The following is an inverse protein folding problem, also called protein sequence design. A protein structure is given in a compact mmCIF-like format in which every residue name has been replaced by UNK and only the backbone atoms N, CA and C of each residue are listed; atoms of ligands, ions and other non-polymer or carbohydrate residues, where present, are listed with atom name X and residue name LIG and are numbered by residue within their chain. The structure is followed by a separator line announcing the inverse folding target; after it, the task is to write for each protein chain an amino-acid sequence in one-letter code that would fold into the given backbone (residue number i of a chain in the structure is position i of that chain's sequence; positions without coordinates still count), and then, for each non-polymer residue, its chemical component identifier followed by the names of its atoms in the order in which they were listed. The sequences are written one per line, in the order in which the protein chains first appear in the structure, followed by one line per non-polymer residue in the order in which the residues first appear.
data_IF_650108390944
#
_entry.id   IF_650108390944
#
_cell.length_a   1.000
_cell.length_b   1.000
_cell.length_c   1.000
_cell.angle_alpha   90.00
_cell.angle_beta   90.00
_cell.angle_gamma   90.00
#
_symmetry.space_group_name_H-M   'P 1'
#
loop_
_entity.id
_entity.type
_entity.pdbx_description
1 polymer ?
#
# COMPACT_ATOMS: atom_id res chain seq x y z
N UNK A 1 7.59 8.81 14.14
CA UNK A 1 7.22 8.94 12.79
C UNK A 1 6.10 7.90 12.13
N UNK A 2 4.99 8.69 11.44
CA UNK A 2 3.82 8.38 10.77
C UNK A 2 3.92 7.14 9.93
N UNK A 3 3.59 6.34 9.44
CA UNK A 3 3.84 5.05 8.81
C UNK A 3 3.43 5.78 7.22
N UNK A 4 3.05 6.78 7.00
CA UNK A 4 2.41 7.37 5.51
C UNK A 4 3.77 7.80 4.11
N UNK A 5 4.15 8.13 5.42
CA UNK A 5 5.83 8.71 3.85
C UNK A 5 6.47 7.23 3.86
N UNK A 6 6.54 6.09 4.23
CA UNK A 6 6.52 4.72 4.17
C UNK A 6 5.95 3.95 3.07
N UNK A 7 4.33 3.82 3.40
CA UNK A 7 3.40 3.27 2.32
C UNK A 7 3.20 4.36 0.54
N UNK A 8 3.85 5.40 1.23
CA UNK A 8 3.56 6.17 -0.13
C UNK A 8 5.14 6.33 -1.11
N UNK A 9 6.37 5.78 -0.35
CA UNK A 9 7.65 5.10 -0.82
C UNK A 9 7.10 3.59 -1.40
N UNK A 10 6.48 2.87 -0.95
CA UNK A 10 5.98 1.66 -1.32
C UNK A 10 5.54 1.37 -2.49
N UNK A 11 4.01 2.82 -2.92
CA UNK A 11 3.33 2.95 -3.89
C UNK A 11 4.29 3.23 -4.81
N UNK A 12 4.92 4.31 -4.60
CA UNK A 12 5.93 4.63 -5.74
C UNK A 12 6.99 3.77 -6.09
N UNK A 13 7.74 2.59 -5.42
CA UNK A 13 8.45 2.01 -5.83
C UNK A 13 7.78 0.59 -7.08
N UNK A 14 6.57 0.01 -6.49
CA UNK A 14 5.91 -0.42 -7.16
C UNK A 14 5.86 -0.24 -8.62
N UNK A 15 5.04 1.36 -7.90
CA UNK A 15 4.56 1.93 -9.57
C UNK A 15 5.79 2.11 -10.83
N UNK A 16 7.36 2.29 -10.38
CA UNK A 16 8.47 2.24 -11.01
C UNK A 16 8.86 1.03 -11.44
N UNK A 17 8.51 0.11 -10.39
CA UNK A 17 8.91 -1.63 -11.34
C UNK A 17 7.88 -2.04 -12.19
N UNK A 18 6.52 -1.33 -12.10
CA UNK A 18 5.99 -1.92 -12.82
C UNK A 18 5.93 -1.10 -14.31
N UNK A 19 5.83 0.07 -14.76
CA UNK A 19 6.32 0.90 -15.38
C UNK A 19 7.69 0.01 -16.13
N UNK A 20 8.35 -0.25 -15.67
CA UNK A 20 9.59 -0.69 -16.59
C UNK A 20 9.49 -1.59 -17.02
N UNK A 21 8.50 -2.70 -17.06
CA UNK A 21 7.88 -3.92 -17.31
C UNK A 21 6.35 -3.78 -18.43
N UNK A 22 6.02 -2.57 -18.67
CA UNK A 22 5.01 -2.20 -19.35
C UNK A 22 5.40 -1.47 -20.18
N UNK A 23 4.44 -1.34 -21.43
CA UNK A 23 5.15 -0.95 -23.21
C UNK A 23 3.94 -0.67 -23.38
N UNK A 24 3.27 0.98 -23.59
CA UNK A 24 2.34 2.04 -23.86
C UNK A 24 1.12 1.92 -22.93
N UNK A 25 1.31 1.10 -21.49
CA UNK A 25 -0.14 1.06 -20.64
C UNK A 25 0.47 1.98 -19.84
N UNK A 26 -1.21 2.59 -19.22
CA UNK A 26 -0.80 2.94 -17.49
C UNK A 26 -0.86 2.16 -16.85
N UNK A 27 -0.21 2.43 -15.75
CA UNK A 27 -0.73 1.48 -14.51
C UNK A 27 -1.52 2.05 -13.13
N UNK A 28 -2.33 1.22 -12.50
CA UNK A 28 -2.92 1.67 -11.31
C UNK A 28 -2.53 0.55 -10.48
N UNK A 29 -2.58 1.03 -8.66
CA UNK A 29 -2.10 -0.08 -8.01
C UNK A 29 -3.54 -0.66 -7.47
N UNK A 30 -3.60 -1.82 -7.66
CA UNK A 30 -4.56 -2.29 -7.36
C UNK A 30 -4.87 -2.58 -5.99
N UNK A 31 -3.86 -3.43 -5.18
CA UNK A 31 -3.80 -3.49 -3.86
C UNK A 31 -2.13 -3.31 -3.36
N UNK A 32 -2.10 -3.24 -2.03
CA UNK A 32 -0.89 -3.25 -1.39
C UNK A 32 -1.54 -4.34 -0.16
N UNK A 33 -0.68 -5.58 -0.49
CA UNK A 33 -1.48 -6.57 0.40
C UNK A 33 -1.22 -6.40 2.02
N UNK A 34 0.31 -6.35 2.60
CA UNK A 34 0.24 -6.56 3.58
C UNK A 34 1.59 -5.68 3.81
N UNK A 35 2.25 -5.16 4.44
CA UNK A 35 3.54 -4.22 5.21
C UNK A 35 3.06 -4.49 6.36
N UNK A 36 4.62 -5.15 6.58
CA UNK A 36 4.79 -5.79 7.87
C UNK A 36 6.20 -4.63 7.88
N UNK A 37 6.18 -3.61 9.42
CA UNK A 37 7.11 -2.76 9.56
C UNK A 37 7.95 -3.71 11.18
N UNK A 38 8.87 -4.45 10.72
CA UNK A 38 9.21 -5.55 11.70
C UNK A 38 10.20 -4.12 13.08
N UNK A 39 10.36 -3.12 12.85
CA UNK A 39 11.07 -2.07 13.54
C UNK A 39 10.65 -0.83 13.44
N UNK A 40 10.61 -0.13 14.22
CA UNK A 40 10.15 1.35 14.24
C UNK A 40 11.89 2.35 12.91
N UNK A 41 10.92 3.46 12.30
CA UNK A 41 12.11 3.70 11.54
C UNK A 41 11.79 5.23 12.05
N UNK A 42 12.97 5.74 12.56
CA UNK A 42 13.20 7.08 13.53
C UNK A 42 13.29 8.33 12.29
N UNK A 43 13.15 9.60 12.59
CA UNK A 43 13.48 10.74 11.93
C UNK A 43 15.31 11.01 11.75
N UNK A 44 15.92 11.11 10.53
CA UNK A 44 17.12 10.71 10.73
C UNK A 44 17.53 9.68 10.02
N UNK A 45 16.69 8.71 10.05
CA UNK A 45 17.41 7.54 8.92
C UNK A 45 17.35 7.04 7.96
N UNK A 46 18.60 6.28 7.64
CA UNK A 46 18.55 6.20 6.09
C UNK A 46 17.84 4.99 5.89
N UNK A 47 16.99 5.21 5.40
CA UNK A 47 16.01 4.05 4.52
C UNK A 47 16.64 3.71 2.86
N UNK A 48 16.29 2.82 2.86
CA UNK A 48 16.48 1.95 1.51
C UNK A 48 15.35 0.75 0.87
N UNK A 49 15.23 1.30 -0.02
CA UNK A 49 13.94 0.36 -0.46
C UNK A 49 14.07 -0.50 -1.47
N UNK A 50 13.98 -1.59 -1.73
CA UNK A 50 14.44 -2.81 -2.74
C UNK A 50 12.92 -3.53 -3.19
N UNK A 51 12.96 -3.85 -4.37
CA UNK A 51 12.24 -4.66 -4.90
C UNK A 51 11.97 -5.03 -6.35
N UNK A 52 11.10 -6.06 -6.94
CA UNK A 52 11.48 -7.29 -8.14
C UNK A 52 9.86 -7.48 -8.63
N UNK A 53 9.71 -7.15 -9.42
CA UNK A 53 8.79 -7.99 -10.13
C UNK A 53 8.27 -9.19 -10.11
N UNK A 54 7.99 -9.84 -9.30
CA UNK A 54 7.55 -11.52 -9.05
C UNK A 54 7.01 -12.28 -9.83
N UNK A 55 6.01 -11.88 -10.18
CA UNK A 55 4.79 -12.63 -11.66
C UNK A 55 4.44 -11.29 -12.61
N UNK A 56 3.91 -11.90 -14.06
CA UNK A 56 3.42 -11.14 -14.61
C UNK A 56 2.41 -12.15 -15.19
N UNK A 57 1.26 -11.03 -14.76
CA UNK A 57 0.27 -11.89 -15.70
C UNK A 57 -0.43 -11.99 -17.01
N UNK A 58 -1.80 -11.26 -17.11
CA UNK A 58 -2.55 -10.96 -18.96
C UNK A 58 -2.31 -9.46 -18.64
N UNK A 59 -2.53 -9.09 -17.63
CA UNK A 59 -2.41 -7.42 -17.30
C UNK A 59 -2.46 -6.87 -15.99
N UNK A 60 -1.79 -7.91 -15.30
CA UNK A 60 -1.68 -8.04 -13.40
C UNK A 60 -0.19 -8.07 -13.72
N UNK A 61 0.44 -7.19 -12.42
CA UNK A 61 1.69 -7.67 -12.38
C UNK A 61 1.46 -7.03 -10.52
N UNK A 62 2.79 -8.10 -9.91
CA UNK A 62 2.46 -8.51 -8.36
C UNK A 62 4.14 -7.92 -8.45
N UNK A 63 4.49 -7.20 -7.60
CA UNK A 63 6.08 -6.75 -6.81
C UNK A 63 6.00 -6.94 -5.58
N UNK A 64 6.94 -7.67 -5.14
CA UNK A 64 7.68 -7.77 -3.68
C UNK A 64 8.52 -6.96 -3.57
N UNK A 65 8.19 -6.42 -2.73
CA UNK A 65 9.46 -4.95 -1.88
C UNK A 65 10.16 -5.59 -0.39
N UNK A 66 11.09 -4.63 -0.34
CA UNK A 66 11.65 -5.28 1.66
C UNK A 66 12.82 -3.49 1.45
N UNK A 67 12.32 -3.18 2.91
CA UNK A 67 12.92 -2.09 3.52
C UNK A 67 13.81 -2.11 4.35
N UNK A 68 15.23 -1.54 4.19
CA UNK A 68 16.18 -1.51 4.84
C UNK A 68 16.38 0.09 5.62
N UNK A 69 16.57 -0.40 6.86
CA UNK A 69 17.30 0.95 7.44
C UNK A 69 18.60 1.06 7.77
N UNK A 70 19.85 1.57 7.48
CA UNK A 70 20.91 1.96 8.17
C UNK A 70 21.03 2.11 9.69
N UNK A 71 21.56 0.77 10.00
CA UNK A 71 22.40 0.40 11.65
C UNK A 71 23.69 1.20 11.25
N UNK A 72 23.38 2.53 12.31
CA UNK A 72 24.77 3.35 12.66
C UNK A 72 26.09 2.45 13.63
N UNK A 73 25.25 1.78 14.20
CA UNK A 73 26.35 0.98 15.31
C UNK A 73 27.15 -0.34 14.65
N UNK A 74 26.15 -0.76 13.91
CA UNK A 74 26.42 -2.34 13.13
C UNK A 74 27.06 -1.86 12.03
N UNK A 75 27.25 -1.02 11.38
CA UNK A 75 27.92 -0.34 9.62
C UNK A 75 26.95 -0.73 8.65
N UNK A 76 25.42 -1.73 8.94
CA UNK A 76 24.96 -2.54 7.88
C UNK A 76 23.31 -1.86 7.64
N UNK A 77 22.84 -2.24 6.60
CA UNK A 77 21.31 -2.20 6.30
C UNK A 77 20.81 -3.25 7.16
N UNK A 78 19.84 -3.07 7.97
CA UNK A 78 18.88 -4.06 8.63
C UNK A 78 17.41 -4.05 8.21
N UNK A 79 16.87 -5.26 7.38
CA UNK A 79 15.56 -5.45 7.19
C UNK A 79 14.32 -4.88 8.02
N UNK A 80 13.93 -3.65 8.04
CA UNK A 80 12.88 -3.05 8.57
C UNK A 80 10.94 -3.23 8.04
N UNK A 81 11.05 -3.52 7.08
CA UNK A 81 9.92 -3.55 6.51
C UNK A 81 9.85 -4.34 5.11
N UNK A 82 8.76 -5.43 4.88
CA UNK A 82 8.77 -6.26 4.13
C UNK A 82 7.20 -6.37 3.43
N UNK A 83 6.87 -6.23 1.78
CA UNK A 83 5.26 -5.78 1.54
C UNK A 83 5.03 -6.32 0.05
N UNK A 84 3.99 -6.58 -0.41
CA UNK A 84 3.44 -7.02 -1.83
C UNK A 84 2.66 -5.56 -2.51
N UNK A 85 2.64 -5.83 -3.10
CA UNK A 85 1.75 -4.70 -4.27
C UNK A 85 1.31 -5.26 -5.35
N UNK A 86 0.19 -5.21 -5.93
CA UNK A 86 -0.42 -6.35 -6.97
C UNK A 86 -0.86 -5.15 -7.62
N UNK A 87 -0.46 -4.72 -9.04
CA UNK A 87 -1.05 -3.49 -10.10
C UNK A 87 -1.53 -4.13 -11.09
N UNK A 88 -2.15 -3.16 -11.56
CA UNK A 88 -2.50 -3.66 -13.18
C UNK A 88 -2.30 -2.75 -14.32
N UNK A 89 -1.45 -3.10 -15.36
CA UNK A 89 -1.54 -2.33 -16.57
C UNK A 89 -3.12 -1.94 -17.11
N UNK A 90 -3.28 -0.99 -17.22
CA UNK A 90 -4.69 -0.26 -17.95
C UNK A 90 -4.54 0.29 -19.41
N UNK A 91 -5.50 0.38 -19.83
CA UNK A 91 -5.55 1.55 -21.02
C UNK A 91 -5.90 2.84 -21.08
N UNK A 92 -4.87 4.37 -21.09
CA UNK A 92 -4.93 5.39 -21.24
C UNK A 92 -6.50 6.09 -20.96
N UNK A 93 -6.99 5.42 -22.25
CA UNK A 93 -8.00 5.97 -22.42
C UNK A 93 -9.41 5.78 -21.56
N UNK A 94 -9.43 4.20 -21.97
CA UNK A 94 -10.72 3.37 -21.16
C UNK A 94 -10.71 3.19 -19.38
N UNK A 95 -9.27 3.51 -19.21
CA UNK A 95 -9.00 2.70 -17.62
C UNK A 95 -9.32 1.36 -17.81
N UNK A 96 -9.47 0.15 -18.60
CA UNK A 96 -9.80 -0.86 -18.36
C UNK A 96 -8.70 -1.46 -18.43
N UNK A 97 -8.35 -2.92 -17.80
CA UNK A 97 -7.03 -3.50 -17.98
C UNK A 97 -6.80 -4.20 -19.70
N UNK A 98 -5.67 -3.66 -19.91
CA UNK A 98 -5.13 -3.86 -21.07
C UNK A 98 -3.77 -5.18 -21.03
N UNK A 99 -4.17 -6.23 -21.78
CA UNK A 99 -3.24 -7.27 -21.87
C UNK A 99 -2.27 -6.82 -22.79
N UNK A 100 -1.13 -7.68 -22.64
CA UNK A 100 0.24 -7.32 -23.49
C UNK A 100 1.62 -7.03 -22.67
N UNK A 101 1.62 -7.64 -21.44
CA UNK A 101 2.74 -7.67 -20.57
C UNK A 101 3.59 -8.44 -21.01
N UNK A 102 4.80 -8.45 -21.13
CA UNK A 102 5.74 -9.60 -21.68
C UNK A 102 6.21 -10.60 -20.31
N UNK A 103 7.03 -11.58 -21.15
CA UNK A 103 7.44 -13.10 -20.09
C UNK A 103 8.77 -12.28 -19.57
N UNK A 104 8.38 -12.63 -17.94
CA UNK A 104 9.64 -12.31 -17.31
C UNK A 104 10.65 -13.38 -17.18
N UNK A 105 11.48 -13.47 -17.60
CA UNK A 105 12.84 -14.20 -17.72
C UNK A 105 14.01 -13.60 -17.01
N UNK A 106 14.56 -14.98 -16.34
CA UNK A 106 16.01 -14.29 -15.89
C UNK A 106 17.10 -15.03 -16.67
N UNK A 107 18.10 -14.01 -17.45
CA UNK A 107 18.81 -14.06 -18.28
C UNK A 107 19.88 -15.39 -18.54
N UNK A 108 19.85 -15.92 -17.19
CA UNK A 108 20.70 -17.01 -16.71
C UNK A 108 20.36 -17.89 -16.10
N UNK A 109 19.44 -18.32 -15.58
CA UNK A 109 18.72 -19.08 -14.40
C UNK A 109 17.55 -19.11 -14.58
N UNK A 110 17.01 -20.42 -15.56
CA UNK A 110 15.88 -21.19 -16.10
C UNK A 110 14.92 -21.16 -14.87
N UNK A 111 15.28 -20.98 -13.51
CA UNK A 111 14.16 -22.08 -12.24
C UNK A 111 13.83 -20.48 -11.05
N UNK A 112 14.75 -19.36 -11.82
CA UNK A 112 14.75 -18.22 -10.76
C UNK A 112 12.92 -17.93 -11.04
N UNK A 113 12.90 -17.28 -12.35
CA UNK A 113 11.17 -17.04 -12.21
C UNK A 113 10.18 -18.00 -11.69
N UNK A 114 10.42 -19.16 -12.41
CA UNK A 114 9.27 -20.26 -11.67
C UNK A 114 9.02 -20.32 -10.12
N UNK A 115 10.04 -19.91 -9.99
CA UNK A 115 10.82 -19.98 -8.15
C UNK A 115 9.29 -19.09 -7.70
N UNK A 116 9.83 -17.55 -8.11
CA UNK A 116 8.76 -16.41 -7.67
C UNK A 116 7.87 -16.69 -8.41
N UNK A 117 7.25 -16.89 -9.52
CA UNK A 117 5.56 -17.29 -10.04
C UNK A 117 4.78 -17.82 -8.84
N UNK A 118 5.50 -18.83 -8.16
CA UNK A 118 4.91 -19.61 -7.42
C UNK A 118 4.25 -19.13 -6.21
N UNK A 119 5.73 -18.47 -6.01
CA UNK A 119 5.75 -17.44 -4.40
C UNK A 119 4.43 -16.43 -4.50
N UNK A 120 4.59 -16.20 -5.48
CA UNK A 120 3.14 -15.31 -6.25
C UNK A 120 1.92 -15.73 -6.22
N UNK A 121 2.02 -16.87 -6.60
CA UNK A 121 0.90 -17.72 -6.75
C UNK A 121 -0.06 -17.90 -4.85
N UNK A 122 0.70 -18.23 -4.74
CA UNK A 122 1.00 -19.06 -3.06
C UNK A 122 0.44 -17.64 -2.02
N UNK A 123 0.94 -16.16 -1.97
CA UNK A 123 0.67 -15.14 -1.88
C UNK A 123 -0.73 -14.54 -2.18
N UNK A 124 -1.14 -14.71 -3.47
CA UNK A 124 -2.75 -14.79 -4.12
C UNK A 124 -3.77 -15.39 -3.54
N UNK A 125 -3.52 -17.01 -3.06
CA UNK A 125 -4.05 -17.73 -2.81
C UNK A 125 -4.16 -17.18 -1.03
N UNK A 126 -3.30 -16.77 -0.78
CA UNK A 126 -3.55 -16.51 0.74
C UNK A 126 -4.36 -14.70 1.14
N UNK A 127 -4.34 -14.33 0.04
CA UNK A 127 -4.92 -12.89 0.24
C UNK A 127 -6.21 -13.39 -0.07
N UNK A 128 -6.73 -14.06 -0.78
CA UNK A 128 -7.69 -14.37 -1.37
C UNK A 128 -8.40 -14.90 -0.40
N UNK A 129 -8.05 -15.64 0.62
CA UNK A 129 -8.30 -16.60 1.64
C UNK A 129 -8.91 -15.36 2.98
N UNK A 130 -8.02 -14.62 3.33
CA UNK A 130 -7.83 -13.34 4.37
C UNK A 130 -9.03 -12.64 3.97
N UNK A 131 -9.27 -12.15 2.80
CA UNK A 131 -10.69 -11.20 2.33
C UNK A 131 -11.71 -12.13 2.18
N UNK A 132 -12.03 -13.48 1.90
CA UNK A 132 -12.63 -14.11 2.28
C UNK A 132 -13.21 -14.60 3.57
N UNK A 133 -12.22 -14.47 4.14
CA UNK A 133 -12.53 -14.76 5.74
C UNK A 133 -12.95 -13.37 6.43
N UNK A 134 -12.51 -12.02 6.55
CA UNK A 134 -13.02 -10.76 6.29
C UNK A 134 -14.20 -10.52 6.14
N UNK A 135 -14.41 -11.09 4.97
CA UNK A 135 -16.34 -10.65 4.27
C UNK A 135 -17.20 -11.62 5.37
N UNK A 136 -16.71 -12.42 6.26
CA UNK A 136 -17.39 -12.86 6.89
C UNK A 136 -17.49 -12.96 8.13
N UNK A 137 -16.34 -11.83 8.65
CA UNK A 137 -16.20 -11.40 10.50
C UNK A 137 -17.16 -9.65 10.22
N UNK A 138 -16.88 -9.46 9.33
CA UNK A 138 -16.87 -7.72 8.87
C UNK A 138 -18.63 -8.02 8.67
N UNK A 139 -19.16 -7.81 9.13
CA UNK A 139 -20.55 -7.07 9.89
C UNK A 139 -21.03 -5.86 10.13
N UNK A 140 -19.77 -5.32 10.61
CA UNK A 140 -19.94 -3.52 10.72
C UNK A 140 -20.87 -2.75 9.71
N UNK A 141 -21.31 -2.05 9.98
CA UNK A 141 -22.18 -1.19 8.86
C UNK A 141 -21.14 0.00 9.15
N UNK A 142 -20.58 0.67 7.60
CA UNK A 142 -19.69 1.32 7.30
C UNK A 142 -20.15 2.83 8.20
N UNK A 143 -19.09 2.76 8.76
CA UNK A 143 -18.46 4.39 9.54
C UNK A 143 -18.95 5.78 8.82
N UNK A 144 -20.12 6.55 9.42
CA UNK A 144 -20.69 7.42 8.71
C UNK A 144 -21.11 8.25 10.01
N UNK A 145 -21.10 9.50 9.02
CA UNK A 145 -21.00 11.30 9.94
C UNK A 145 -22.12 11.46 10.50
N UNK A 146 -23.28 10.69 10.34
CA UNK A 146 -24.42 10.41 11.10
C UNK A 146 -23.95 8.91 12.85
N UNK A 147 -22.83 8.57 12.62
CA UNK A 147 -22.39 7.87 13.54
C UNK A 147 -21.79 8.60 14.77
N UNK A 148 -21.13 9.88 14.94
CA UNK A 148 -20.09 10.71 15.02
C UNK A 148 -21.21 11.64 16.35
N UNK A 149 -21.14 11.27 17.50
CA UNK A 149 -21.50 11.52 18.46
C UNK A 149 -21.08 12.96 19.66
N UNK A 150 -21.33 14.24 19.87
CA UNK A 150 -20.74 15.16 20.36
C UNK A 150 -20.80 15.04 21.89
N UNK A 151 -19.74 14.34 22.38
CA UNK A 151 -20.00 14.17 24.07
C UNK A 151 -19.04 15.06 25.03
N UNK A 152 -18.38 16.49 24.51
CA UNK A 152 -17.24 16.95 25.54
C UNK A 152 -16.55 15.91 26.09
N UNK A 153 -15.30 16.71 26.75
CA UNK A 153 -14.08 16.10 26.83
C UNK A 153 -14.10 15.84 28.47
N UNK A 154 -13.86 14.16 28.99
CA UNK A 154 -13.33 14.13 29.74
C UNK A 154 -12.53 12.60 29.68
N UNK A 155 -11.59 12.54 30.18
CA UNK A 155 -10.69 11.36 30.20
C UNK A 155 -11.08 10.39 31.08
N UNK A 156 -11.73 9.12 30.21
CA UNK A 156 -12.32 8.20 30.77
C UNK A 156 -11.81 6.71 30.57
N UNK A 157 -11.22 5.72 31.72
CA UNK A 157 -10.46 4.59 31.28
C UNK A 157 -11.01 3.53 30.61
N UNK A 158 -12.53 3.86 30.19
CA UNK A 158 -13.23 2.85 28.88
C UNK A 158 -13.55 3.96 28.11
N UNK A 159 -13.64 3.70 26.27
CA UNK A 159 -13.71 4.39 25.75
C UNK A 159 -15.21 3.93 24.70
N UNK A 160 -16.15 4.58 24.58
CA UNK A 160 -17.02 3.86 23.70
C UNK A 160 -16.54 3.79 22.24
N UNK A 161 -17.23 2.95 21.62
CA UNK A 161 -16.79 2.75 20.36
C UNK A 161 -17.08 4.05 19.43
N UNK A 162 -18.11 4.76 19.78
CA UNK A 162 -18.89 5.84 18.70
C UNK A 162 -17.66 7.24 19.30
N UNK A 163 -16.94 7.01 20.16
CA UNK A 163 -16.13 7.79 20.39
C UNK A 163 -14.61 7.64 19.83
N UNK A 164 -14.53 6.32 19.33
CA UNK A 164 -13.40 6.06 17.94
C UNK A 164 -13.65 6.46 16.87
N UNK A 165 -14.75 7.12 16.68
CA UNK A 165 -15.28 7.51 15.13
C UNK A 165 -15.14 8.46 14.56
N UNK A 166 -14.02 8.32 13.50
CA UNK A 166 -13.24 9.84 13.21
C UNK A 166 -13.43 10.03 11.74
N UNK A 167 -14.20 11.10 10.93
CA UNK A 167 -14.49 11.44 9.61
C UNK A 167 -13.40 12.43 9.06
N UNK A 168 -12.75 12.10 7.97
CA UNK A 168 -11.54 12.79 7.18
C UNK A 168 -11.83 13.12 6.11
N UNK A 169 -12.08 14.20 5.54
CA UNK A 169 -12.09 14.54 4.44
C UNK A 169 -10.92 15.35 3.40
N UNK A 170 -10.43 14.69 2.02
CA UNK A 170 -9.41 15.90 1.36
C UNK A 170 -10.21 15.65 -0.05
N UNK A 171 -9.35 16.43 -0.68
CA UNK A 171 -8.94 16.81 -2.55
C UNK A 171 -7.98 16.38 -2.78
N UNK A 172 -7.89 15.41 -3.30
CA UNK A 172 -6.43 15.02 -4.45
C UNK A 172 -6.09 15.68 -5.69
N UNK A 173 -5.30 17.09 -5.66
CA UNK A 173 -4.93 17.91 -6.66
C UNK A 173 -4.27 17.23 -7.49
N UNK A 174 -3.71 17.64 -8.49
CA UNK A 174 -3.23 17.07 -9.89
C UNK A 174 -1.58 16.47 -9.80
N UNK A 175 -1.14 17.05 -8.72
CA UNK A 175 0.10 16.47 -7.73
C UNK A 175 0.45 15.28 -7.36
N UNK A 176 -0.93 14.76 -6.87
CA UNK A 176 -1.05 13.70 -6.46
C UNK A 176 -1.41 12.56 -7.61
N UNK A 177 -1.76 13.19 -8.51
CA UNK A 177 -2.47 12.02 -9.86
C UNK A 177 -0.95 11.82 -10.61
N UNK A 178 -1.57 10.49 -11.57
CA UNK A 178 -0.17 10.11 -11.99
C UNK A 178 -0.83 10.87 -13.82
N UNK A 179 0.16 10.25 -14.70
CA UNK A 179 0.13 10.76 -16.01
C UNK A 179 -1.70 10.61 -16.33
N UNK A 180 -1.93 9.66 -15.91
CA UNK A 180 -3.24 9.22 -16.19
C UNK A 180 -4.60 9.78 -15.69
N UNK A 181 -4.16 10.93 -15.10
CA UNK A 181 -5.40 11.56 -13.99
C UNK A 181 -5.88 10.90 -12.55
N UNK A 182 -5.21 9.88 -12.31
CA UNK A 182 -5.66 9.32 -11.38
C UNK A 182 -4.38 9.25 -10.07
N UNK A 183 -5.14 9.17 -9.11
CA UNK A 183 -4.43 9.16 -7.86
C UNK A 183 -3.36 8.36 -7.67
N UNK A 184 -2.01 8.25 -6.99
CA UNK A 184 -1.12 7.68 -6.35
C UNK A 184 -1.79 6.87 -5.12
N UNK A 185 -1.81 5.48 -5.35
CA UNK A 185 -2.46 4.55 -3.84
C UNK A 185 -1.86 4.84 -2.71
N UNK A 186 -0.07 5.58 -2.72
CA UNK A 186 0.75 6.06 -1.92
C UNK A 186 0.27 7.27 -1.15
N UNK A 187 -0.56 8.63 -1.89
CA UNK A 187 -1.06 9.27 -1.50
C UNK A 187 -2.43 9.15 -0.61
N UNK A 188 -2.92 8.13 -1.23
CA UNK A 188 -3.98 7.52 -0.28
C UNK A 188 -3.74 7.34 0.74
N UNK A 189 -3.14 6.34 0.84
CA UNK A 189 -2.53 4.99 1.80
C UNK A 189 -1.70 6.25 2.75
N UNK A 190 -0.79 7.48 2.59
CA UNK A 190 -0.76 8.72 3.29
C UNK A 190 -1.57 9.17 3.97
N UNK A 191 -2.62 9.81 3.37
CA UNK A 191 -3.79 10.33 4.23
C UNK A 191 -4.17 9.39 5.37
N UNK A 192 -4.88 7.92 4.74
CA UNK A 192 -5.41 7.46 5.81
C UNK A 192 -4.00 7.17 7.35
N UNK A 193 -3.01 7.21 7.12
CA UNK A 193 -2.10 6.65 8.44
C UNK A 193 -1.81 8.11 8.92
N UNK A 194 -2.30 9.47 8.27
CA UNK A 194 -2.00 11.14 8.74
C UNK A 194 -2.59 11.34 9.92
N UNK A 195 -4.22 10.47 10.61
CA UNK A 195 -5.18 10.82 11.16
C UNK A 195 -4.94 9.38 12.39
N UNK A 196 -3.61 8.80 11.81
CA UNK A 196 -3.36 7.99 13.46
C UNK A 196 -2.61 8.99 14.36
N UNK A 197 -3.72 8.78 15.27
CA UNK A 197 -3.63 9.68 16.52
C UNK A 197 -4.15 11.06 17.34
N UNK A 198 -5.15 10.81 15.97
CA UNK A 198 -6.32 12.13 16.25
C UNK A 198 -7.64 11.88 16.78
N UNK A 199 -7.69 10.54 17.26
CA UNK A 199 -8.85 10.31 18.21
C UNK A 199 -8.98 11.00 19.23
N UNK A 200 -8.24 11.25 19.84
CA UNK A 200 -8.56 12.44 20.99
C UNK A 200 -8.38 13.82 20.68
N UNK A 201 -8.28 14.63 19.66
CA UNK A 201 -8.21 16.07 19.05
C UNK A 201 -9.39 16.19 18.04
N UNK A 202 -9.78 16.96 18.75
CA UNK A 202 -11.15 17.71 18.15
C UNK A 202 -11.11 17.68 16.53
N UNK A 203 -12.52 17.89 16.50
CA UNK A 203 -12.96 18.93 15.13
C UNK A 203 -11.72 20.24 14.07
N UNK A 204 -11.56 19.50 13.49
CA UNK A 204 -10.45 20.18 12.91
C UNK A 204 -11.25 20.45 11.56
N UNK A 205 -11.89 21.08 11.20
CA UNK A 205 -12.39 21.88 9.59
C UNK A 205 -11.31 22.60 8.97
N UNK A 206 -11.27 21.49 7.57
CA UNK A 206 -10.13 22.67 6.16
C UNK A 206 -10.62 22.62 5.77
#
# INVERSE_FOLDING_TARGET
MCAGPVLDLVDRLAGALSESVTVDQGIVTLSVDRVDIKSPIAHGDLLRMEGEVINLGRSSMVVQMSGYRYDVDQAQFVEVMSGFATLVAVDFETMRPRPGLPTLVHPTNPSYVPRLEKFAKQRKELAARWRAVQKKVDQLPHISAAMIEDFGQEYVELVSVSETLLEVQTSFLPKHCNRNNTTYGGDVLAFMVSWEGLVKRTNINF
#
